data_IF_388965546364
#
_entry.id   IF_388965546364
#
_cell.length_a   1.000
_cell.length_b   1.000
_cell.length_c   1.000
_cell.angle_alpha   90.00
_cell.angle_beta   90.00
_cell.angle_gamma   90.00
#
_symmetry.space_group_name_H-M   'P 1'
#
loop_
_entity.id
_entity.type
_entity.pdbx_description
1 polymer ?
#
# COMPACT_ATOMS: atom_id res chain seq x y z
N UNK A 1 2.28 -9.99 0.67
CA UNK A 1 1.90 -9.44 -0.41
C UNK A 1 2.66 -9.71 -1.60
N UNK A 2 3.91 -10.30 -1.99
CA UNK A 2 4.81 -10.42 -2.70
C UNK A 2 4.95 -11.54 -2.87
N UNK A 3 5.30 -12.69 -1.67
CA UNK A 3 5.10 -13.84 -1.59
C UNK A 3 3.93 -14.88 -1.79
N UNK A 4 2.84 -14.10 -1.62
CA UNK A 4 1.58 -14.32 -2.16
C UNK A 4 1.07 -14.35 -3.54
N UNK A 5 1.72 -13.08 -4.13
CA UNK A 5 1.25 -13.11 -5.71
C UNK A 5 2.01 -14.22 -6.56
N UNK A 6 3.04 -14.10 -5.46
CA UNK A 6 4.11 -15.59 -6.30
C UNK A 6 4.21 -16.98 -6.52
N UNK A 7 3.25 -17.15 -5.40
CA UNK A 7 2.34 -18.39 -4.95
C UNK A 7 1.13 -18.94 -6.02
N UNK A 8 0.29 -17.62 -6.05
CA UNK A 8 -0.76 -17.56 -6.79
C UNK A 8 -0.67 -17.71 -8.26
N UNK A 9 0.44 -17.09 -8.97
CA UNK A 9 1.11 -16.91 -10.09
C UNK A 9 1.68 -18.68 -10.77
N UNK A 10 2.40 -19.60 -9.49
CA UNK A 10 3.01 -21.09 -9.50
C UNK A 10 2.00 -21.88 -9.45
N UNK A 11 0.28 -21.48 -9.64
CA UNK A 11 -0.96 -21.70 -9.82
C UNK A 11 -1.15 -21.49 -11.36
N UNK A 12 -0.68 -21.03 -11.98
CA UNK A 12 -0.89 -20.72 -13.54
C UNK A 12 -1.90 -19.64 -13.55
N UNK A 13 -2.19 -18.87 -12.53
CA UNK A 13 -2.51 -17.37 -13.00
C UNK A 13 -1.63 -16.36 -12.98
N UNK A 14 -2.49 -15.35 -14.03
CA UNK A 14 -1.96 -14.50 -14.22
C UNK A 14 -1.94 -13.16 -12.95
N UNK A 15 -1.10 -12.82 -12.86
CA UNK A 15 -0.96 -11.71 -11.56
C UNK A 15 -0.57 -10.42 -12.37
N UNK A 16 -1.04 -9.27 -12.06
CA UNK A 16 -0.75 -7.80 -11.95
C UNK A 16 -0.56 -7.35 -10.91
N UNK A 17 0.57 -7.13 -9.77
CA UNK A 17 0.48 -6.39 -9.27
C UNK A 17 0.56 -4.88 -8.78
N UNK A 18 -0.08 -4.14 -8.84
CA UNK A 18 -0.45 -2.68 -8.70
C UNK A 18 0.34 -2.13 -6.96
N UNK A 19 1.37 -1.26 -7.07
CA UNK A 19 1.56 -0.84 -6.32
C UNK A 19 1.80 0.62 -6.70
N UNK A 20 1.82 1.67 -5.49
CA UNK A 20 1.75 3.02 -5.67
C UNK A 20 2.70 3.65 -5.53
N UNK A 21 3.17 4.28 -6.55
CA UNK A 21 4.21 5.14 -6.97
C UNK A 21 5.53 5.18 -5.87
N UNK A 22 5.03 5.60 -4.39
CA UNK A 22 6.06 5.55 -3.18
C UNK A 22 6.28 3.94 -2.89
N UNK A 23 5.89 2.94 -3.14
CA UNK A 23 5.97 1.55 -3.00
C UNK A 23 6.66 1.12 -4.36
N UNK A 24 6.33 1.51 -5.08
CA UNK A 24 7.37 0.60 -6.23
C UNK A 24 8.75 1.47 -6.56
N UNK A 25 8.46 3.15 -5.83
CA UNK A 25 9.95 3.57 -5.75
C UNK A 25 11.14 2.86 -4.65
N UNK A 26 10.39 2.44 -3.62
CA UNK A 26 10.96 1.52 -2.59
C UNK A 26 11.50 0.36 -3.11
N UNK A 27 10.36 -0.53 -3.57
CA UNK A 27 10.66 -2.12 -4.21
C UNK A 27 12.31 -1.97 -4.85
N UNK A 28 12.04 -0.78 -5.73
CA UNK A 28 13.67 -0.66 -6.78
C UNK A 28 14.33 0.15 -5.79
N UNK A 29 14.69 0.82 -5.12
CA UNK A 29 15.85 1.60 -4.18
C UNK A 29 16.30 -0.07 -3.52
N UNK A 30 15.44 -0.90 -2.71
CA UNK A 30 15.90 -2.26 -2.09
C UNK A 30 16.34 -3.10 -3.21
N UNK A 31 15.41 -3.48 -4.33
CA UNK A 31 16.12 -4.39 -4.97
C UNK A 31 16.15 -4.61 -6.47
N UNK A 32 16.95 -3.27 -6.63
CA UNK A 32 16.93 -2.81 -8.11
C UNK A 32 16.15 -2.74 -9.23
N UNK A 33 16.03 -1.98 -10.44
CA UNK A 33 15.26 -1.99 -11.33
C UNK A 33 14.54 -3.10 -12.00
N UNK A 34 15.35 -4.35 -11.83
CA UNK A 34 15.29 -5.31 -12.21
C UNK A 34 14.05 -6.03 -11.72
N UNK A 35 14.02 -5.99 -10.03
CA UNK A 35 12.96 -6.40 -9.17
C UNK A 35 11.51 -5.87 -10.15
N UNK A 36 11.05 -5.03 -10.49
CA UNK A 36 10.01 -4.70 -11.19
C UNK A 36 9.89 -4.89 -12.73
N UNK A 37 10.70 -5.40 -13.70
CA UNK A 37 10.66 -6.06 -14.45
C UNK A 37 9.34 -6.64 -15.31
N UNK A 38 9.36 -7.27 -14.22
CA UNK A 38 8.00 -8.46 -14.96
C UNK A 38 8.34 -9.13 -15.16
N UNK A 39 7.51 -10.25 -15.79
CA UNK A 39 7.19 -11.44 -16.71
C UNK A 39 5.73 -11.25 -17.34
N UNK A 40 5.52 -11.99 -18.80
CA UNK A 40 4.25 -11.90 -19.74
C UNK A 40 3.06 -12.63 -18.45
N UNK A 41 3.47 -13.26 -17.73
CA UNK A 41 2.14 -13.20 -16.78
C UNK A 41 2.60 -13.39 -15.24
N UNK A 42 3.42 -12.05 -15.22
CA UNK A 42 3.58 -11.36 -13.74
C UNK A 42 4.06 -9.70 -14.02
N UNK A 43 3.53 -8.98 -13.77
CA UNK A 43 3.09 -7.44 -14.22
C UNK A 43 3.02 -6.91 -12.93
N UNK A 44 4.29 -5.76 -13.13
CA UNK A 44 4.10 -4.57 -11.98
C UNK A 44 3.31 -3.51 -12.70
N UNK A 45 2.12 -2.90 -12.05
CA UNK A 45 1.75 -1.72 -12.43
C UNK A 45 2.12 -0.55 -11.43
N UNK A 46 2.08 0.41 -11.55
CA UNK A 46 1.63 1.88 -10.35
C UNK A 46 0.48 2.43 -10.40
N UNK A 47 0.16 3.16 -9.48
CA UNK A 47 -0.78 3.92 -9.13
C UNK A 47 -0.27 5.17 -8.65
N UNK A 48 -0.74 6.51 -8.76
CA UNK A 48 -0.69 7.68 -7.53
C UNK A 48 -0.74 6.87 -5.90
N UNK A 49 -0.53 7.63 -5.17
CA UNK A 49 -1.32 7.33 -3.74
C UNK A 49 -2.18 7.85 -3.21
N UNK A 50 -2.22 9.56 -4.12
CA UNK A 50 -3.22 10.65 -3.85
C UNK A 50 -2.58 11.10 -2.74
N UNK A 51 -1.25 11.03 -2.33
CA UNK A 51 -0.76 10.94 -0.56
C UNK A 51 -0.11 12.26 -0.62
N UNK A 52 0.26 13.25 -0.25
CA UNK A 52 0.93 14.19 0.13
C UNK A 52 2.72 13.69 -0.17
N UNK A 53 3.16 14.96 -0.95
CA UNK A 53 4.39 14.37 -0.81
C UNK A 53 5.75 13.53 0.36
N UNK A 54 5.83 12.50 0.35
CA UNK A 54 6.30 12.21 1.78
C UNK A 54 7.67 12.12 0.68
N UNK A 55 8.32 12.51 2.36
CA UNK A 55 9.95 12.18 1.82
C UNK A 55 10.19 10.62 1.12
N UNK A 56 11.70 10.64 -0.01
CA UNK A 56 11.31 8.97 -0.33
C UNK A 56 12.21 8.43 0.63
N UNK A 57 13.41 8.94 1.20
CA UNK A 57 13.80 8.28 2.35
C UNK A 57 13.00 8.12 3.89
N UNK A 58 12.22 8.78 4.27
CA UNK A 58 11.49 8.33 5.33
C UNK A 58 10.48 7.42 4.97
N UNK A 59 10.28 6.78 6.31
CA UNK A 59 8.62 6.00 6.62
C UNK A 59 7.54 7.12 6.59
N UNK A 60 6.98 6.60 5.58
CA UNK A 60 5.27 7.21 5.22
C UNK A 60 4.86 7.83 6.47
N UNK A 61 4.48 8.88 6.35
CA UNK A 61 4.05 9.54 8.06
C UNK A 61 2.61 8.45 8.07
N UNK A 62 2.27 8.03 9.28
CA UNK A 62 1.30 6.77 9.29
C UNK A 62 0.48 7.71 9.61
N UNK A 63 0.02 8.86 10.13
CA UNK A 63 -1.02 9.65 10.39
C UNK A 63 -1.94 9.62 9.07
N UNK A 64 -0.96 10.36 7.66
CA UNK A 64 -1.37 10.12 6.72
C UNK A 64 -1.91 8.80 6.13
N UNK A 65 -1.71 8.10 6.29
CA UNK A 65 -2.04 6.61 5.73
C UNK A 65 -3.31 6.06 6.61
N UNK A 66 -3.19 6.73 7.42
CA UNK A 66 -4.46 6.84 8.44
C UNK A 66 -5.84 7.29 8.31
N UNK A 67 -5.53 8.69 7.72
CA UNK A 67 -6.85 9.45 7.16
C UNK A 67 -6.88 8.99 5.74
N UNK A 68 -6.06 8.97 4.88
CA UNK A 68 -6.55 8.47 3.52
C UNK A 68 -7.06 7.02 3.56
N UNK A 69 -6.94 6.07 4.30
CA UNK A 69 -7.24 5.13 4.22
C UNK A 69 -8.44 4.64 5.22
N UNK A 70 -9.20 5.49 6.18
CA UNK A 70 -10.19 5.68 6.55
C UNK A 70 -11.17 6.44 5.98
N UNK A 71 -11.07 7.23 4.87
CA UNK A 71 -12.10 7.98 4.03
C UNK A 71 -12.22 7.01 2.99
N UNK A 72 -11.26 6.11 2.73
CA UNK A 72 -11.40 5.35 1.40
C UNK A 72 -12.20 3.89 1.68
N UNK A 73 -11.91 3.49 2.94
CA UNK A 73 -12.27 2.11 2.94
C UNK A 73 -13.93 2.24 3.63
N UNK A 74 -14.46 3.12 3.08
CA UNK A 74 -16.23 3.34 3.37
C UNK A 74 -17.34 2.74 3.27
N UNK A 75 -17.09 1.86 1.92
CA UNK A 75 -17.84 0.60 1.67
C UNK A 75 -18.02 -0.63 2.65
N UNK A 76 -19.13 -1.16 2.54
CA UNK A 76 -19.19 -1.70 3.57
C UNK A 76 -18.98 -3.36 3.61
N UNK A 77 -18.28 -3.77 2.31
CA UNK A 77 -17.49 -4.95 2.55
C UNK A 77 -15.69 -4.53 3.04
N UNK A 78 -15.30 -3.26 3.24
CA UNK A 78 -13.79 -2.91 3.82
C UNK A 78 -14.13 -2.49 4.86
N UNK A 79 -15.34 -2.16 5.68
CA UNK A 79 -15.87 -1.20 6.88
C UNK A 79 -15.07 -2.03 7.77
N UNK A 80 -15.07 -3.27 8.25
CA UNK A 80 -14.15 -3.96 8.82
C UNK A 80 -12.70 -3.78 9.59
N UNK A 81 -11.46 -3.79 7.86
CA UNK A 81 -10.36 -3.51 7.35
C UNK A 81 -10.54 -1.59 8.15
N UNK A 82 -11.10 -0.73 7.73
CA UNK A 82 -10.98 0.59 8.47
C UNK A 82 -11.43 0.90 9.32
N UNK A 83 -11.98 0.40 10.33
CA UNK A 83 -11.95 0.15 11.67
C UNK A 83 -10.72 -0.17 12.19
N UNK A 84 -10.43 -1.46 12.24
CA UNK A 84 -9.25 -1.60 12.74
C UNK A 84 -8.03 -0.51 12.47
N UNK A 85 -7.56 -0.21 11.13
CA UNK A 85 -6.77 1.05 10.73
C UNK A 85 -7.11 1.79 11.45
N UNK A 86 -8.33 2.32 11.68
CA UNK A 86 -8.25 3.81 13.03
C UNK A 86 -8.40 3.50 14.37
N UNK A 87 -8.26 2.08 14.78
CA UNK A 87 -7.91 2.01 16.32
C UNK A 87 -6.66 1.58 16.62
N UNK A 88 -6.06 1.54 15.62
CA UNK A 88 -4.32 1.25 15.49
C UNK A 88 -3.51 2.45 15.41
N UNK A 89 -4.30 3.39 14.55
CA UNK A 89 -3.84 4.65 14.98
C UNK A 89 -4.35 5.70 15.59
N UNK A 90 -5.20 5.77 16.33
CA UNK A 90 -5.84 6.15 17.66
C UNK A 90 -4.81 6.07 18.48
N UNK A 91 -4.32 4.63 18.92
CA UNK A 91 -3.94 4.25 19.91
C UNK A 91 -2.60 4.44 19.69
N UNK A 92 -1.37 4.47 18.16
CA UNK A 92 -0.04 4.63 18.20
C UNK A 92 0.05 5.90 18.23
N UNK A 93 -0.64 7.38 18.16
CA UNK A 93 -0.68 8.25 17.66
C UNK A 93 -1.63 9.12 18.54
N UNK A 94 -2.15 8.99 19.25
CA UNK A 94 -3.13 9.79 20.09
C UNK A 94 -3.15 11.60 19.64
N UNK A 95 -2.02 12.20 19.38
CA UNK A 95 -1.83 13.38 19.18
C UNK A 95 -2.49 13.64 17.91
N UNK A 96 -2.61 13.06 16.89
CA UNK A 96 -3.00 13.20 15.39
C UNK A 96 -5.10 13.00 15.81
N UNK A 97 -5.34 14.14 16.25
CA UNK A 97 -6.53 14.22 16.54
C UNK A 97 -7.71 13.88 15.70
N UNK A 98 -8.97 13.34 15.96
CA UNK A 98 -9.84 13.04 15.35
C UNK A 98 -10.52 14.29 14.63
N UNK A 99 -10.20 14.31 13.59
CA UNK A 99 -11.31 15.18 12.08
C UNK A 99 -12.12 14.17 11.44
N UNK A 100 -13.12 13.82 12.52
CA UNK A 100 -14.25 13.41 11.85
C UNK A 100 -14.92 15.05 11.46
#
# INVERSE_FOLDING_TARGET
>A
MMQLAKLVRSRGFHVTFVNTEFNHGRLVRSRGPESVKGLEDFRFKTIPDELPLSDRDATQEVPVICDSTSVRYRSDSLRGIGLYLGAVCDRQYPHVGRRI
#
